data_IF_156490194231
#
_entry.id   IF_156490194231
#
_cell.length_a   1.000
_cell.length_b   1.000
_cell.length_c   1.000
_cell.angle_alpha   90.00
_cell.angle_beta   90.00
_cell.angle_gamma   90.00
#
_symmetry.space_group_name_H-M   'P 1'
#
loop_
_entity.id
_entity.type
_entity.pdbx_description
1 polymer ?
#
# COMPACT_ATOMS: atom_id res chain seq x y z
N UNK A 1 -13.19 9.78 23.08
CA UNK A 1 -11.92 10.99 23.50
C UNK A 1 -10.72 10.03 22.84
N UNK A 2 -10.12 10.48 22.54
CA UNK A 2 -8.60 10.23 21.55
C UNK A 2 -7.70 9.21 22.36
N UNK A 3 -7.13 8.38 21.60
CA UNK A 3 -6.44 7.15 22.19
C UNK A 3 -4.91 7.88 22.74
N UNK A 4 -4.68 7.17 23.93
CA UNK A 4 -3.39 7.74 24.42
C UNK A 4 -2.34 7.84 23.77
N UNK A 5 -2.12 7.46 22.84
CA UNK A 5 -1.35 7.36 21.58
C UNK A 5 -1.54 8.79 20.79
N UNK A 6 -2.68 9.03 20.38
CA UNK A 6 -3.37 10.66 19.80
C UNK A 6 -2.88 11.82 21.28
N UNK A 7 -2.91 11.67 22.00
CA UNK A 7 -2.44 12.49 23.37
C UNK A 7 -1.21 13.15 23.49
N UNK A 8 -0.92 11.83 23.56
CA UNK A 8 0.91 12.16 23.24
C UNK A 8 1.64 13.36 22.10
N UNK A 9 0.21 13.48 21.10
CA UNK A 9 1.18 14.26 20.20
C UNK A 9 0.52 15.49 20.10
N UNK A 10 -0.08 15.89 21.24
CA UNK A 10 -0.37 17.45 21.94
C UNK A 10 0.82 18.23 21.26
N UNK A 11 0.97 19.37 21.04
CA UNK A 11 1.98 20.08 19.98
C UNK A 11 2.05 20.48 18.72
N UNK A 12 3.04 21.37 18.45
CA UNK A 12 3.98 22.19 17.32
C UNK A 12 5.05 21.65 17.42
N UNK A 13 5.01 20.73 16.04
CA UNK A 13 6.73 20.21 15.44
C UNK A 13 7.19 20.86 14.46
N UNK A 14 7.63 20.95 14.11
CA UNK A 14 8.87 21.66 13.24
C UNK A 14 9.93 20.24 12.56
N UNK A 15 9.67 19.91 11.61
CA UNK A 15 10.39 18.65 10.78
C UNK A 15 10.85 19.52 9.36
N UNK A 16 12.05 18.86 9.04
CA UNK A 16 12.99 19.21 7.88
C UNK A 16 13.20 17.55 7.52
N UNK A 17 12.99 17.28 6.16
CA UNK A 17 13.90 15.85 5.85
C UNK A 17 13.60 15.86 4.72
N UNK A 18 15.06 15.45 4.11
CA UNK A 18 15.71 15.16 3.16
C UNK A 18 15.19 13.75 2.43
N UNK A 19 14.42 14.02 0.61
CA UNK A 19 14.19 12.63 0.33
C UNK A 19 14.87 12.17 -0.99
N UNK A 20 15.10 11.27 -1.36
CA UNK A 20 15.70 10.66 -2.52
C UNK A 20 15.21 9.27 -2.70
N UNK A 21 14.97 9.17 -4.40
CA UNK A 21 14.69 7.62 -4.88
C UNK A 21 15.78 7.83 -5.47
N UNK A 22 16.03 6.19 -6.21
CA UNK A 22 16.28 5.57 -7.00
C UNK A 22 15.48 4.46 -7.58
N UNK A 23 15.87 4.88 -9.35
CA UNK A 23 14.60 3.82 -9.95
C UNK A 23 15.12 3.66 -10.91
N UNK A 24 14.85 2.01 -10.96
CA UNK A 24 15.24 1.25 -12.51
C UNK A 24 14.52 0.98 -13.01
N UNK A 25 14.03 1.45 -14.60
CA UNK A 25 12.96 0.91 -15.49
C UNK A 25 13.08 0.32 -16.26
N UNK A 26 12.59 -1.17 -16.98
CA UNK A 26 13.11 -1.99 -17.90
C UNK A 26 11.82 -2.36 -18.39
N UNK A 27 10.39 -1.83 -17.78
CA UNK A 27 9.84 -2.48 -18.35
C UNK A 27 9.43 -1.94 -20.23
N UNK A 28 8.93 -2.71 -20.83
CA UNK A 28 8.20 -2.47 -22.65
C UNK A 28 7.80 -0.68 -22.61
N UNK A 29 7.15 -0.67 -21.63
CA UNK A 29 6.23 0.53 -21.94
C UNK A 29 5.73 1.02 -20.29
N UNK A 30 5.54 2.33 -20.33
CA UNK A 30 5.17 2.48 -19.17
C UNK A 30 3.71 2.46 -18.85
N UNK A 31 3.13 2.51 -19.54
CA UNK A 31 1.55 2.21 -19.37
C UNK A 31 0.80 0.87 -19.93
N UNK A 32 0.30 0.14 -19.32
CA UNK A 32 -0.51 -1.28 -20.03
C UNK A 32 0.92 -2.29 -19.96
N UNK A 33 2.07 -2.19 -19.15
CA UNK A 33 3.42 -2.88 -19.68
C UNK A 33 3.03 -4.35 -19.17
N UNK A 34 3.44 -5.08 -20.61
CA UNK A 34 3.37 -6.78 -20.99
C UNK A 34 4.54 -7.62 -20.32
N UNK A 35 5.46 -6.82 -20.45
CA UNK A 35 7.10 -7.27 -19.93
C UNK A 35 8.26 -6.74 -19.69
N UNK A 36 9.19 -6.94 -19.14
CA UNK A 36 9.91 -6.20 -17.69
C UNK A 36 9.78 -6.03 -16.54
N UNK A 37 10.49 -5.05 -16.04
CA UNK A 37 9.96 -5.19 -14.43
C UNK A 37 10.29 -3.14 -14.05
N UNK A 38 9.73 -2.92 -13.00
CA UNK A 38 10.83 -1.86 -12.40
C UNK A 38 10.53 -1.71 -10.68
N UNK A 39 11.84 -1.37 -10.68
CA UNK A 39 12.28 -1.27 -9.28
C UNK A 39 12.62 -0.18 -8.35
N UNK A 40 12.24 0.42 -7.52
CA UNK A 40 12.40 2.24 -6.77
C UNK A 40 12.73 1.90 -5.23
N UNK A 41 14.08 2.04 -5.11
CA UNK A 41 13.85 2.36 -3.52
C UNK A 41 13.84 3.84 -3.53
N UNK A 42 13.31 4.44 -1.49
CA UNK A 42 12.99 5.45 -1.82
C UNK A 42 13.65 5.64 -0.45
N UNK A 43 14.34 6.87 0.19
CA UNK A 43 14.48 6.76 1.41
C UNK A 43 14.35 8.08 2.10
N UNK A 44 14.07 8.53 3.13
CA UNK A 44 14.00 10.28 3.64
C UNK A 44 14.56 10.10 4.89
N UNK A 45 15.27 11.19 5.03
CA UNK A 45 16.50 11.52 6.21
C UNK A 45 15.97 12.54 6.93
N UNK A 46 16.26 12.65 7.83
CA UNK A 46 15.52 13.73 9.09
C UNK A 46 16.91 14.55 9.00
N UNK A 47 16.68 16.34 8.52
CA UNK A 47 17.69 16.79 8.87
C UNK A 47 17.39 17.62 9.97
N UNK A 48 16.52 18.61 10.86
CA UNK A 48 16.43 19.51 11.59
C UNK A 48 15.18 19.23 11.71
N UNK A 49 14.62 18.79 12.98
CA UNK A 49 13.64 17.79 13.73
C UNK A 49 13.37 18.08 15.14
N UNK A 50 11.90 18.11 15.54
CA UNK A 50 11.90 17.69 16.64
C UNK A 50 11.41 16.40 17.55
N UNK A 51 11.53 15.30 16.69
CA UNK A 51 11.35 13.79 15.98
C UNK A 51 11.98 13.17 15.22
N UNK A 52 13.53 12.74 15.44
CA UNK A 52 13.76 12.27 14.03
C UNK A 52 13.36 10.44 13.80
N UNK A 53 12.76 10.47 12.79
CA UNK A 53 12.89 8.90 12.08
C UNK A 53 13.45 9.03 10.63
N UNK A 54 14.15 8.10 10.54
CA UNK A 54 14.21 7.49 9.11
C UNK A 54 13.58 6.39 8.57
N UNK A 55 13.13 6.96 7.43
CA UNK A 55 11.97 6.33 6.30
C UNK A 55 12.72 5.59 5.40
N UNK A 56 12.31 4.27 5.43
CA UNK A 56 12.90 3.28 3.83
C UNK A 56 11.98 3.29 2.96
N UNK A 57 11.70 2.98 1.89
CA UNK A 57 10.91 2.17 1.18
C UNK A 57 11.66 1.33 -0.12
N UNK A 58 10.92 0.54 -0.27
CA UNK A 58 10.90 -0.16 -2.07
C UNK A 58 9.80 -0.76 -2.69
N UNK A 59 9.58 -0.31 -4.07
CA UNK A 59 8.56 -0.74 -4.50
C UNK A 59 9.16 -1.68 -5.85
N UNK A 60 8.40 -2.61 -6.64
CA UNK A 60 9.19 -3.26 -7.03
C UNK A 60 7.65 -4.05 -7.80
N UNK A 61 7.69 -4.02 -9.23
CA UNK A 61 6.97 -4.67 -10.68
C UNK A 61 7.48 -5.05 -11.27
N UNK A 62 6.60 -6.76 -11.62
CA UNK A 62 7.58 -7.72 -13.03
C UNK A 62 6.15 -7.84 -13.58
N UNK A 63 6.64 -8.11 -14.88
CA UNK A 63 5.49 -8.53 -15.93
C UNK A 63 5.86 -9.38 -16.87
N UNK A 64 4.83 -10.41 -17.19
CA UNK A 64 5.51 -11.63 -18.24
C UNK A 64 4.13 -11.45 -18.79
N UNK A 65 3.83 -11.51 -20.29
CA UNK A 65 3.06 -12.28 -21.06
C UNK A 65 3.16 -13.38 -21.28
N UNK A 66 2.45 -14.37 -20.96
CA UNK A 66 1.90 -15.77 -21.37
C UNK A 66 1.49 -15.86 -22.84
N UNK A 67 0.28 -15.14 -23.15
CA UNK A 67 -0.31 -14.57 -24.59
C UNK A 67 -0.53 -13.23 -24.83
N UNK A 68 -0.59 -12.91 -26.22
CA UNK A 68 -1.95 -11.60 -26.61
C UNK A 68 -2.83 -11.25 -25.05
N UNK A 69 -3.55 -12.54 -24.89
CA UNK A 69 -4.77 -12.73 -23.84
C UNK A 69 -4.43 -12.37 -22.45
N UNK A 70 -2.99 -12.86 -22.06
CA UNK A 70 -2.64 -13.21 -20.04
C UNK A 70 -1.29 -12.45 -20.08
N UNK A 71 -1.30 -11.42 -18.97
CA UNK A 71 -0.41 -10.90 -18.67
C UNK A 71 -0.17 -10.96 -17.15
N UNK A 72 0.46 -11.64 -16.64
CA UNK A 72 1.16 -12.06 -15.08
C UNK A 72 2.17 -10.67 -15.24
N UNK A 73 1.48 -10.25 -13.70
CA UNK A 73 1.80 -9.31 -12.88
C UNK A 73 2.51 -9.46 -11.59
N UNK A 74 2.99 -9.12 -11.16
CA UNK A 74 3.51 -9.30 -9.57
C UNK A 74 4.20 -7.87 -9.07
N UNK A 75 3.47 -7.59 -8.04
CA UNK A 75 3.49 -6.36 -7.62
C UNK A 75 4.14 -6.60 -6.10
N UNK A 76 5.48 -5.97 -5.47
CA UNK A 76 5.79 -6.04 -4.15
C UNK A 76 6.24 -4.38 -3.61
N UNK A 77 5.51 -4.10 -2.39
CA UNK A 77 5.27 -2.98 -1.65
C UNK A 77 5.58 -2.97 -0.10
N UNK A 78 6.67 -1.99 0.21
CA UNK A 78 7.42 -2.81 1.65
C UNK A 78 8.30 -1.03 2.01
N UNK A 79 7.64 -0.82 3.47
CA UNK A 79 8.12 0.60 4.24
C UNK A 79 8.94 0.10 5.11
N UNK A 80 9.46 1.04 5.73
CA UNK A 80 10.16 0.79 7.20
C UNK A 80 9.97 2.22 7.84
N UNK A 81 9.66 2.39 9.20
CA UNK A 81 10.22 3.63 9.97
C UNK A 81 10.91 3.58 10.83
N UNK A 82 11.98 4.38 11.32
CA UNK A 82 12.75 3.95 12.60
C UNK A 82 13.08 5.38 13.06
N UNK A 83 12.41 5.34 14.22
CA UNK A 83 12.97 7.04 15.65
C UNK A 83 14.66 6.55 15.58
N UNK A 84 14.96 7.71 15.47
CA UNK A 84 16.40 7.71 16.17
C UNK A 84 16.65 8.76 17.03
N UNK A 85 17.81 8.39 18.03
CA UNK A 85 17.82 8.53 19.57
C UNK A 85 16.96 9.08 20.43
N UNK A 86 16.55 7.24 20.17
CA UNK A 86 15.55 6.45 21.17
C UNK A 86 14.13 7.75 21.58
N UNK A 87 13.95 8.07 20.55
CA UNK A 87 12.56 8.54 20.27
C UNK A 87 11.97 7.65 19.20
N UNK A 88 10.60 7.62 20.13
CA UNK A 88 9.22 6.74 19.48
C UNK A 88 8.26 7.60 18.06
N UNK A 89 8.81 6.60 17.25
CA UNK A 89 7.85 7.16 15.70
C UNK A 89 6.46 7.52 16.02
N UNK A 90 6.47 8.83 15.67
CA UNK A 90 5.10 9.79 15.68
C UNK A 90 3.95 9.30 15.37
N UNK A 91 3.18 8.65 15.77
CA UNK A 91 1.46 8.11 14.88
C UNK A 91 1.80 8.61 13.30
N UNK A 92 1.59 9.94 13.62
CA UNK A 92 1.53 11.03 12.66
C UNK A 92 2.37 10.55 10.75
N UNK A 93 3.25 9.94 11.51
CA UNK A 93 4.32 9.35 10.32
C UNK A 93 4.18 7.95 10.29
N UNK A 94 3.62 7.07 11.00
CA UNK A 94 3.39 5.92 11.05
C UNK A 94 2.95 5.21 10.06
N UNK A 95 3.35 4.20 9.48
CA UNK A 95 3.24 3.82 8.20
C UNK A 95 1.48 3.27 8.15
N UNK A 96 0.66 3.25 7.03
CA UNK A 96 -0.72 2.85 6.83
C UNK A 96 -0.84 2.04 5.53
N UNK A 97 -1.26 0.81 5.49
CA UNK A 97 -1.68 0.15 4.19
C UNK A 97 -2.20 0.59 3.65
N UNK A 98 -2.36 1.43 1.86
CA UNK A 98 -2.89 2.01 1.37
C UNK A 98 -3.90 0.17 0.71
N UNK A 99 -5.05 0.70 0.21
CA UNK A 99 -6.34 -0.17 -0.31
C UNK A 99 -5.56 -0.55 -1.89
N UNK A 100 -4.88 -0.16 -2.03
CA UNK A 100 -4.25 -0.03 -3.93
C UNK A 100 -3.42 -1.81 -3.56
N UNK A 101 -2.39 -1.54 -2.11
CA UNK A 101 -1.69 -2.38 -1.94
C UNK A 101 -2.07 -3.72 -1.66
N UNK A 102 -3.64 -3.51 -0.80
CA UNK A 102 -4.06 -4.59 -0.61
C UNK A 102 -5.63 -4.45 -0.62
N UNK A 103 -5.90 -5.13 -1.61
CA UNK A 103 -7.36 -4.61 -2.23
C UNK A 103 -8.56 -5.76 -1.36
N UNK A 104 -9.63 -4.88 -0.92
CA UNK A 104 -10.56 -5.43 0.10
C UNK A 104 -10.61 -5.27 1.53
N UNK A 105 -9.63 -4.64 1.27
CA UNK A 105 -9.87 -3.15 2.93
C UNK A 105 -9.38 -2.21 2.98
N UNK A 106 -10.64 -1.99 4.00
CA UNK A 106 -10.52 -0.48 4.03
C UNK A 106 -8.92 0.54 4.23
N UNK A 107 -8.33 1.45 3.32
CA UNK A 107 -7.11 2.58 3.49
C UNK A 107 -7.18 2.46 5.02
N UNK A 108 -5.69 2.75 5.82
CA UNK A 108 -5.73 2.93 6.80
C UNK A 108 -6.72 2.30 8.28
N UNK A 109 -7.03 0.95 8.07
CA UNK A 109 -7.91 0.58 8.86
C UNK A 109 -7.76 -0.82 9.03
N UNK A 110 -6.30 -1.14 8.57
CA UNK A 110 -5.40 -2.60 8.88
C UNK A 110 -4.30 -1.83 10.04
N UNK A 111 -3.64 -3.11 10.81
CA UNK A 111 -2.82 -3.20 11.73
C UNK A 111 -3.30 -2.55 13.21
N UNK A 112 -2.13 -2.03 13.32
CA UNK A 112 -2.11 -1.58 15.24
C UNK A 112 -3.32 -0.86 15.66
N UNK A 113 -3.65 -1.09 16.53
CA UNK A 113 -4.77 -0.33 16.81
C UNK A 113 -4.90 -0.49 18.64
N UNK A 114 -5.26 1.40 18.67
CA UNK A 114 -4.78 1.89 19.95
C UNK A 114 -6.47 1.97 20.60
N UNK A 115 -7.18 1.70 21.30
CA UNK A 115 -8.34 1.55 21.35
C UNK A 115 -9.40 1.85 20.49
N UNK A 116 -10.07 2.75 19.58
CA UNK A 116 -10.88 3.17 18.66
C UNK A 116 -9.96 3.08 17.61
N UNK A 117 -9.12 3.60 17.69
CA UNK A 117 -8.25 4.20 16.54
C UNK A 117 -6.80 3.38 15.96
N UNK A 118 -6.45 3.34 14.75
CA UNK A 118 -5.53 2.86 13.89
C UNK A 118 -4.46 3.61 14.01
N UNK A 119 -3.79 3.38 14.41
CA UNK A 119 -2.15 3.61 14.93
C UNK A 119 -0.72 3.75 13.51
N UNK A 120 -1.36 3.11 12.89
CA UNK A 120 0.04 2.81 11.87
C UNK A 120 0.29 1.57 12.74
N UNK A 121 1.76 1.15 12.03
CA UNK A 121 2.67 0.45 12.37
C UNK A 121 4.62 1.21 11.71
N UNK A 122 5.38 0.75 12.25
CA UNK A 122 6.81 1.30 11.65
C UNK A 122 6.93 0.27 10.79
N UNK A 123 6.30 -0.81 10.31
CA UNK A 123 6.55 -1.49 9.41
C UNK A 123 4.87 -1.94 8.17
N UNK A 124 5.57 -2.02 6.68
CA UNK A 124 4.22 -2.48 6.28
C UNK A 124 4.96 -3.50 4.76
N UNK A 125 4.48 -3.87 4.55
CA UNK A 125 4.62 -5.01 3.28
C UNK A 125 3.21 -5.32 2.55
N UNK A 126 3.34 -5.28 1.10
CA UNK A 126 2.42 -6.06 0.74
C UNK A 126 2.99 -6.73 -1.17
N UNK A 127 2.19 -7.48 -1.09
CA UNK A 127 3.16 -8.51 -2.31
C UNK A 127 1.29 -8.68 -3.04
N UNK A 128 1.59 -8.66 -4.21
CA UNK A 128 0.41 -8.79 -5.21
C UNK A 128 0.59 -9.66 -6.28
N UNK A 129 -0.30 -10.39 -6.91
CA UNK A 129 0.08 -11.33 -7.67
C UNK A 129 -1.46 -10.98 -8.79
N UNK A 130 -1.21 -10.82 -10.29
CA UNK A 130 -2.64 -10.01 -11.20
C UNK A 130 -2.50 -11.26 -12.22
N UNK A 131 -3.41 -11.46 -13.01
CA UNK A 131 -3.67 -12.00 -13.76
C UNK A 131 -4.12 -11.04 -14.68
N UNK A 132 -3.94 -10.19 -15.71
CA UNK A 132 -4.32 -9.27 -16.72
C UNK A 132 -4.87 -9.59 -17.81
N UNK A 133 -5.99 -9.35 -18.74
CA UNK A 133 -7.07 -10.00 -19.30
C UNK A 133 -7.11 -8.76 -19.97
N UNK A 134 -6.38 -8.39 -21.09
CA UNK A 134 -6.70 -7.01 -21.72
C UNK A 134 -7.53 -6.94 -23.27
N UNK A 135 -7.71 -8.12 -23.44
CA UNK A 135 -8.84 -8.55 -24.64
C UNK A 135 -9.52 -9.43 -24.53
N UNK A 136 -10.27 -9.12 -22.63
CA UNK A 136 -11.20 -10.31 -22.41
C UNK A 136 -12.77 -9.56 -22.66
N UNK A 137 -12.72 -8.12 -23.08
CA UNK A 137 -13.58 -7.77 -23.03
C UNK A 137 -13.55 -6.83 -24.56
N UNK A 138 -14.30 -6.25 -25.71
CA UNK A 138 -14.61 -5.81 -26.79
C UNK A 138 -13.54 -4.51 -26.80
N UNK A 139 -12.86 -4.04 -27.63
CA UNK A 139 -11.94 -2.65 -27.75
C UNK A 139 -12.49 -1.62 -27.16
N UNK A 140 -13.75 -1.51 -27.92
CA UNK A 140 -14.79 -0.20 -27.63
C UNK A 140 -15.34 -0.07 -26.51
N UNK A 141 -14.80 -1.36 -25.60
CA UNK A 141 -15.21 -0.65 -24.30
C UNK A 141 -14.48 -0.07 -23.14
N UNK A 142 -12.76 -0.26 -23.68
CA UNK A 142 -11.70 0.39 -23.43
C UNK A 142 -11.26 -0.20 -22.08
N UNK A 143 -11.81 -1.13 -21.80
CA UNK A 143 -11.52 -1.95 -20.55
C UNK A 143 -10.71 -2.84 -20.25
N UNK A 144 -9.59 -2.79 -19.74
CA UNK A 144 -9.17 -3.79 -19.14
C UNK A 144 -9.10 -4.94 -17.73
N UNK A 145 -9.40 -6.19 -17.93
CA UNK A 145 -10.17 -6.78 -16.78
C UNK A 145 -8.86 -7.74 -16.28
N UNK A 146 -8.57 -7.71 -15.14
CA UNK A 146 -7.45 -8.62 -14.16
C UNK A 146 -8.37 -9.49 -12.91
N UNK A 147 -8.22 -10.72 -12.75
CA UNK A 147 -8.07 -11.45 -10.79
C UNK A 147 -6.74 -11.20 -10.38
N UNK A 148 -6.81 -11.31 -9.04
CA UNK A 148 -5.73 -10.71 -8.55
C UNK A 148 -5.37 -11.57 -6.62
N UNK A 149 -4.81 -11.76 -6.30
CA UNK A 149 -4.47 -11.76 -5.27
C UNK A 149 -3.64 -11.36 -4.63
N UNK A 150 -3.90 -10.48 -3.27
CA UNK A 150 -3.21 -9.81 -2.40
C UNK A 150 -2.71 -10.42 -1.00
N UNK A 151 -1.68 -10.02 -0.65
CA UNK A 151 -1.08 -10.09 0.71
C UNK A 151 -0.38 -9.26 1.65
N UNK A 152 -0.83 -8.87 2.88
CA UNK A 152 -0.10 -7.91 3.05
C UNK A 152 -0.02 -7.46 5.00
N UNK A 153 0.88 -6.80 5.36
CA UNK A 153 0.88 -6.66 6.96
C UNK A 153 1.35 -5.49 6.97
N UNK A 154 0.75 -4.98 7.87
CA UNK A 154 0.98 -3.93 9.03
C UNK A 154 1.24 -3.83 10.62
N UNK A 155 2.62 -3.80 10.99
CA UNK A 155 3.22 -4.06 12.20
C UNK A 155 4.23 -3.13 12.89
N UNK A 156 4.34 -3.38 13.86
CA UNK A 156 5.51 -3.15 15.18
C UNK A 156 5.04 -1.54 15.51
N UNK A 157 5.04 -1.07 16.60
CA UNK A 157 4.83 -0.21 17.47
C UNK A 157 5.67 0.00 18.68
N UNK A 158 6.58 0.81 18.28
CA UNK A 158 7.79 1.40 19.54
C UNK A 158 7.10 1.11 20.68
N UNK A 159 5.82 1.80 21.15
CA UNK A 159 5.38 2.04 22.55
C UNK A 159 4.08 1.03 23.15
N UNK A 160 4.29 0.90 24.26
CA UNK A 160 3.01 0.08 25.01
C UNK A 160 2.80 -0.94 24.60
N UNK A 161 2.62 -2.21 25.48
CA UNK A 161 2.62 -3.65 25.85
C UNK A 161 1.14 -3.53 25.96
N UNK A 162 0.14 -2.74 25.80
CA UNK A 162 -1.40 -2.60 25.63
C UNK A 162 -2.23 -2.17 24.37
N UNK A 163 -1.38 -2.40 23.87
CA UNK A 163 -2.04 -2.37 22.13
C UNK A 163 -2.56 -3.51 21.61
N UNK A 164 -3.35 -3.70 20.70
CA UNK A 164 -4.16 -5.32 19.89
C UNK A 164 -3.23 -4.72 18.72
N UNK A 165 -2.08 -5.26 18.98
CA UNK A 165 -0.87 -5.07 17.64
C UNK A 165 -1.18 -6.96 16.71
N UNK A 166 -2.11 -7.00 16.60
CA UNK A 166 -2.00 -8.28 15.95
C UNK A 166 -1.21 -8.84 14.77
N UNK A 167 0.18 -9.07 14.75
CA UNK A 167 0.89 -9.59 13.38
C UNK A 167 0.48 -10.79 12.60
N UNK A 168 -0.92 -10.70 11.90
CA UNK A 168 -1.41 -11.48 11.03
C UNK A 168 -1.50 -10.73 9.36
N UNK A 169 -0.71 -11.95 9.04
CA UNK A 169 -1.07 -11.86 7.43
C UNK A 169 -2.27 -11.49 7.13
N UNK A 170 -2.65 -10.76 6.15
CA UNK A 170 -4.28 -10.76 5.53
C UNK A 170 -3.84 -10.79 4.25
N UNK A 171 -4.67 -11.17 3.62
CA UNK A 171 -4.75 -11.71 2.81
C UNK A 171 -6.36 -11.53 1.61
N UNK A 172 -6.11 -11.14 0.47
CA UNK A 172 -7.63 -10.95 -0.55
C UNK A 172 -7.39 -11.66 -1.69
N UNK A 173 -9.00 -11.63 -1.85
CA UNK A 173 -8.84 -12.58 -3.90
C UNK A 173 -9.73 -11.42 -4.36
N UNK A 174 -9.70 -11.14 -5.93
CA UNK A 174 -10.68 -10.13 -6.26
C UNK A 174 -10.72 -10.32 -8.17
N UNK A 175 -11.66 -9.50 -8.58
CA UNK A 175 -11.17 -9.10 -9.70
C UNK A 175 -11.46 -7.68 -10.14
N UNK A 176 -11.12 -7.02 -10.53
CA UNK A 176 -10.33 -5.44 -11.09
C UNK A 176 -10.56 -5.41 -12.38
N UNK A 177 -11.64 -3.65 -12.99
CA UNK A 177 -12.09 -3.79 -14.19
C UNK A 177 -11.25 -2.35 -13.89
N UNK A 178 -10.30 -1.92 -15.22
CA UNK A 178 -9.69 -0.57 -15.34
C UNK A 178 -10.44 0.06 -16.77
N UNK A 179 -11.53 0.88 -16.69
CA UNK A 179 -12.39 1.73 -17.53
C UNK A 179 -11.17 2.82 -18.15
N UNK A 180 -10.74 2.96 -19.37
CA UNK A 180 -10.16 4.10 -19.83
C UNK A 180 -11.06 5.47 -20.38
N UNK A 181 -10.97 6.47 -19.51
CA UNK A 181 -12.18 7.24 -19.87
C UNK A 181 -11.40 8.51 -20.44
N UNK A 182 -11.84 9.65 -21.26
CA UNK A 182 -11.34 10.81 -21.28
C UNK A 182 -10.99 11.38 -20.28
N UNK A 183 -11.12 11.18 -18.88
CA UNK A 183 -10.92 12.02 -17.79
C UNK A 183 -9.90 11.37 -17.39
N UNK A 184 -9.91 10.09 -17.71
CA UNK A 184 -8.40 9.07 -16.87
C UNK A 184 -8.95 8.03 -16.63
N UNK A 185 -8.57 7.23 -15.89
CA UNK A 185 -8.47 6.00 -15.71
C UNK A 185 -9.61 5.76 -14.66
N UNK A 186 -10.33 5.07 -14.82
CA UNK A 186 -11.73 4.81 -13.56
C UNK A 186 -11.58 3.33 -13.54
N UNK A 187 -10.79 2.53 -12.35
CA UNK A 187 -10.95 1.37 -11.56
C UNK A 187 -11.91 1.16 -10.48
N UNK A 188 -12.57 -0.07 -10.78
CA UNK A 188 -13.48 -0.53 -10.24
C UNK A 188 -13.35 -2.17 -9.53
N UNK A 189 -13.24 -2.19 -8.34
CA UNK A 189 -12.46 -3.23 -7.81
C UNK A 189 -13.37 -4.43 -6.95
N UNK A 190 -13.14 -5.19 -7.35
CA UNK A 190 -14.60 -6.04 -5.94
C UNK A 190 -13.52 -7.28 -5.41
N UNK A 191 -13.73 -7.60 -4.13
CA UNK A 191 -12.42 -7.96 -3.70
C UNK A 191 -13.33 -8.95 -1.92
N UNK A 192 -13.17 -9.95 -1.87
CA UNK A 192 -13.31 -10.73 -1.09
C UNK A 192 -11.77 -11.07 0.23
N UNK A 193 -12.14 -10.89 1.43
CA UNK A 193 -10.59 -10.81 2.57
C UNK A 193 -10.53 -12.81 2.90
N UNK A 194 -9.29 -13.02 2.57
CA UNK A 194 -9.19 -14.38 2.84
C UNK A 194 -9.00 -14.65 4.56
N UNK A 195 -8.36 -13.88 4.84
CA UNK A 195 -7.60 -13.53 5.89
C UNK A 195 -7.38 -12.28 6.61
N UNK A 196 -7.63 -11.83 7.80
CA UNK A 196 -7.92 -10.86 8.17
C UNK A 196 -7.32 -11.03 9.94
N UNK A 197 -7.17 -9.87 10.77
CA UNK A 197 -7.06 -9.55 12.11
C UNK A 197 -8.38 -9.22 12.48
N UNK A 198 -9.17 -9.47 13.45
CA UNK A 198 -10.78 -9.34 14.36
C UNK A 198 -10.76 -7.48 14.72
N UNK A 199 -10.13 -6.84 14.40
CA UNK A 199 -10.16 -5.40 14.68
C UNK A 199 -9.66 -4.29 13.14
N UNK A 200 -9.86 -5.59 11.83
CA UNK A 200 -9.20 -5.00 10.43
C UNK A 200 -11.01 -4.39 10.06
N UNK A 201 -10.64 -3.62 9.05
CA UNK A 201 -12.26 -3.57 8.67
C UNK A 201 -11.85 -3.42 7.16
N UNK A 202 -12.90 -4.31 6.47
CA UNK A 202 -12.81 -4.91 5.01
C UNK A 202 -13.84 -4.04 3.80
N UNK A 203 -13.64 -3.72 3.05
CA UNK A 203 -14.64 -3.21 1.82
C UNK A 203 -14.81 -4.08 0.52
N UNK A 204 -15.79 -5.14 0.25
CA UNK A 204 -16.02 -5.81 -0.87
C UNK A 204 -15.98 -4.83 -2.40
N UNK A 205 -16.60 -3.79 -2.47
CA UNK A 205 -16.47 -2.96 -3.37
C UNK A 205 -15.66 -1.61 -3.20
N UNK A 206 -14.81 -1.52 -4.04
CA UNK A 206 -14.05 -0.09 -4.34
C UNK A 206 -14.05 0.46 -5.71
N UNK A 207 -14.01 1.75 -5.80
CA UNK A 207 -13.68 2.54 -6.78
C UNK A 207 -12.67 3.81 -6.59
N UNK A 208 -11.77 3.95 -7.72
CA UNK A 208 -10.54 5.46 -7.92
C UNK A 208 -11.15 5.69 -9.15
N UNK A 209 -10.44 6.82 -9.49
CA UNK A 209 -10.38 7.53 -10.55
C UNK A 209 -8.87 8.46 -10.46
N UNK A 210 -8.26 8.04 -11.72
CA UNK A 210 -7.50 8.99 -11.56
C UNK A 210 -6.19 8.13 -11.99
N UNK A 211 -4.93 8.53 -12.36
CA UNK A 211 -3.62 7.90 -13.08
C UNK A 211 -2.25 7.40 -11.65
N UNK A 212 -2.89 7.26 -10.51
CA UNK A 212 -2.18 6.31 -9.59
C UNK A 212 -1.95 5.10 -10.13
N UNK A 213 -1.15 4.83 -11.04
CA UNK A 213 -0.74 2.98 -11.29
C UNK A 213 0.80 3.07 -10.58
#
# INVERSE_FOLDING_TARGET
SASSAMKKMDGTFNNMDFAYGITVDKRNQVFQPSSGYRTKFSQTLPLIMDSSALLNGIDASGYHAFSEDLIGAIKFHARSIHGLDDDDVRVTRRLYLPSRQLRGFKTSRVGPKDGKDWIGGNYITALGFEAQMPNLLPEDTRTDVSAFVDTGNVWAVDYSDSLDDTNTIRSSIGVAANIYTVIGPLSLVFAQDLTKASTDETESFNFRIGTSF
#
